data_IF_502495305539
#
_entry.id   IF_502495305539
#
_cell.length_a   1.000
_cell.length_b   1.000
_cell.length_c   1.000
_cell.angle_alpha   90.00
_cell.angle_beta   90.00
_cell.angle_gamma   90.00
#
_symmetry.space_group_name_H-M   'P 1'
#
loop_
_entity.id
_entity.type
_entity.pdbx_description
1 polymer ?
#
# COMPACT_ATOMS: atom_id res chain seq x y z
N UNK A 1 6.85 -22.96 9.56
CA UNK A 1 7.54 -21.58 9.95
C UNK A 1 6.52 -20.79 10.38
N UNK A 2 5.68 -20.51 11.62
CA UNK A 2 4.96 -19.41 11.26
C UNK A 2 5.14 -18.29 11.75
N UNK A 3 5.64 -17.19 10.49
CA UNK A 3 6.20 -16.40 10.38
C UNK A 3 5.55 -14.89 10.73
N UNK A 4 6.48 -14.16 12.20
CA UNK A 4 5.81 -13.12 12.98
C UNK A 4 4.74 -12.62 12.18
N UNK A 5 3.83 -11.75 13.30
CA UNK A 5 2.86 -10.73 12.69
C UNK A 5 3.74 -9.48 12.36
N UNK A 6 4.88 -9.12 12.92
CA UNK A 6 5.53 -8.40 12.01
C UNK A 6 5.98 -8.03 11.40
N UNK A 7 6.96 -9.30 10.97
CA UNK A 7 7.44 -9.96 9.29
C UNK A 7 6.42 -9.33 8.17
N UNK A 8 4.87 -10.08 8.65
CA UNK A 8 3.90 -9.49 7.14
C UNK A 8 3.53 -8.58 7.16
N UNK A 9 3.22 -8.21 8.51
CA UNK A 9 3.33 -6.64 8.95
C UNK A 9 4.23 -5.63 7.55
N UNK A 10 5.19 -5.50 7.79
CA UNK A 10 6.54 -5.09 7.51
C UNK A 10 6.86 -5.10 6.00
N UNK A 11 6.13 -6.46 5.24
CA UNK A 11 6.20 -6.68 4.33
C UNK A 11 4.98 -5.80 3.54
N UNK A 12 3.75 -5.99 4.00
CA UNK A 12 3.41 -5.52 3.46
C UNK A 12 3.08 -4.06 3.39
N UNK A 13 3.62 -3.47 4.72
CA UNK A 13 3.98 -1.83 4.46
C UNK A 13 5.09 -1.65 3.06
N UNK A 14 6.18 -2.20 3.69
CA UNK A 14 6.93 -2.06 2.34
C UNK A 14 6.71 -2.18 0.69
N UNK A 15 5.66 -2.98 0.32
CA UNK A 15 5.33 -3.30 -0.89
C UNK A 15 3.78 -2.41 -0.88
N UNK A 16 3.52 -1.90 0.03
CA UNK A 16 2.19 -0.74 0.10
C UNK A 16 2.13 0.83 -0.58
N UNK A 17 1.71 1.09 -1.22
CA UNK A 17 1.24 2.66 -1.92
C UNK A 17 2.09 3.73 -0.86
N UNK A 18 1.47 3.76 0.16
CA UNK A 18 1.78 4.47 1.51
C UNK A 18 3.13 4.05 2.10
N UNK A 19 3.40 2.98 2.13
CA UNK A 19 5.16 2.64 2.36
C UNK A 19 6.22 3.72 1.48
N UNK A 20 5.82 3.38 -0.06
CA UNK A 20 6.61 3.72 -0.67
C UNK A 20 6.81 5.12 -0.70
N UNK A 21 5.11 5.70 -0.75
CA UNK A 21 5.42 7.07 -0.75
C UNK A 21 5.80 8.09 0.72
N UNK A 22 5.66 7.50 2.17
CA UNK A 22 6.87 7.70 3.01
C UNK A 22 7.71 7.62 3.09
N UNK A 23 8.83 6.67 2.38
CA UNK A 23 10.04 6.09 1.89
C UNK A 23 10.90 7.39 1.41
N UNK A 24 9.77 7.57 0.00
CA UNK A 24 10.28 8.48 -0.95
C UNK A 24 10.42 9.72 -0.12
N UNK A 25 9.87 10.30 0.47
CA UNK A 25 9.29 11.78 0.91
C UNK A 25 10.58 11.68 1.92
N UNK A 26 10.65 11.24 2.78
CA UNK A 26 11.79 11.18 3.70
C UNK A 26 13.09 11.01 3.02
N UNK A 27 13.59 10.28 2.19
CA UNK A 27 14.62 11.02 1.28
C UNK A 27 15.09 11.57 0.84
N UNK A 28 13.61 12.69 -0.05
CA UNK A 28 13.77 14.03 -0.10
C UNK A 28 14.41 15.04 0.70
N UNK A 29 13.40 15.11 1.29
CA UNK A 29 12.93 15.86 2.43
C UNK A 29 13.98 16.28 3.50
N UNK A 30 14.40 15.06 3.73
CA UNK A 30 15.66 14.80 5.16
C UNK A 30 16.42 14.18 4.28
N UNK A 31 18.08 14.96 5.16
CA UNK A 31 19.33 14.31 4.38
C UNK A 31 20.57 13.99 5.73
N UNK A 32 21.50 13.58 5.45
CA UNK A 32 22.39 13.08 7.10
C UNK A 32 22.21 12.67 8.23
N UNK A 33 22.30 13.20 8.91
CA UNK A 33 21.89 12.92 10.83
C UNK A 33 20.02 13.15 10.99
N UNK A 34 19.74 14.14 10.37
CA UNK A 34 17.92 14.39 9.96
C UNK A 34 17.50 13.01 9.68
N UNK A 35 17.90 12.29 8.54
CA UNK A 35 16.97 11.52 7.77
C UNK A 35 17.36 10.25 8.81
N UNK A 36 18.67 10.09 9.53
CA UNK A 36 18.29 8.91 10.38
C UNK A 36 17.63 9.34 11.61
N UNK A 37 17.28 10.38 12.29
CA UNK A 37 17.12 10.90 13.39
C UNK A 37 15.07 10.44 12.62
N UNK A 38 14.66 10.81 11.96
CA UNK A 38 13.60 10.81 11.08
C UNK A 38 12.96 9.04 10.72
N UNK A 39 13.47 8.14 10.53
CA UNK A 39 13.91 6.62 10.17
C UNK A 39 13.27 6.02 11.87
N UNK A 40 14.45 6.59 12.61
CA UNK A 40 13.99 5.92 13.94
C UNK A 40 12.65 6.55 14.83
N UNK A 41 12.37 8.10 13.97
CA UNK A 41 10.84 7.70 14.52
C UNK A 41 9.95 6.96 13.64
N UNK A 42 9.89 7.06 12.50
CA UNK A 42 9.28 6.03 11.67
C UNK A 42 9.34 4.82 12.32
N UNK A 43 10.57 3.70 12.70
CA UNK A 43 10.46 2.86 13.02
C UNK A 43 9.66 2.54 14.50
N UNK A 44 9.50 3.41 15.50
CA UNK A 44 8.87 3.73 16.52
C UNK A 44 7.60 3.85 16.38
N UNK A 45 7.28 4.59 15.76
CA UNK A 45 6.00 4.96 15.27
C UNK A 45 5.01 3.62 14.68
N UNK A 46 5.29 3.14 13.85
CA UNK A 46 4.89 2.26 13.35
C UNK A 46 5.72 0.45 13.84
N UNK A 47 6.45 0.89 15.01
CA UNK A 47 6.77 -0.47 15.23
C UNK A 47 7.44 -1.64 14.87
N UNK A 48 8.36 -1.30 14.00
CA UNK A 48 9.41 -1.77 12.90
C UNK A 48 10.68 -2.05 13.36
N UNK A 49 11.47 -3.02 13.60
CA UNK A 49 13.09 -2.92 13.42
C UNK A 49 13.78 -1.83 12.77
N UNK A 50 14.53 -1.07 13.70
CA UNK A 50 14.75 0.20 12.99
C UNK A 50 16.06 -0.26 11.96
N UNK A 51 16.29 -1.49 11.89
CA UNK A 51 17.34 -2.04 10.53
C UNK A 51 16.26 -2.10 9.52
N UNK A 52 15.10 -2.29 9.73
CA UNK A 52 14.15 -2.67 8.38
C UNK A 52 14.02 -1.32 7.85
N UNK A 53 13.75 -0.84 8.76
CA UNK A 53 13.23 1.01 8.21
C UNK A 53 14.16 1.59 7.95
N UNK A 54 15.34 1.27 8.10
CA UNK A 54 16.83 1.92 7.34
C UNK A 54 16.80 1.52 6.06
N UNK A 55 16.94 0.25 6.35
CA UNK A 55 17.13 -0.42 4.54
C UNK A 55 16.42 -0.12 3.70
N UNK A 56 14.61 -0.16 4.11
CA UNK A 56 13.63 0.63 2.94
C UNK A 56 13.98 1.48 2.41
N UNK A 57 14.29 2.97 3.45
CA UNK A 57 14.05 4.02 3.40
C UNK A 57 15.68 4.39 2.51
N UNK A 58 16.71 3.79 2.91
CA UNK A 58 18.15 4.30 2.60
C UNK A 58 18.15 3.52 0.94
N UNK A 59 18.00 2.43 1.18
CA UNK A 59 18.85 1.26 0.00
C UNK A 59 17.37 0.93 -0.74
N UNK A 60 16.30 1.39 -0.70
CA UNK A 60 14.54 0.70 -0.87
C UNK A 60 15.20 -0.99 -1.50
N UNK A 61 15.90 -1.73 -0.13
CA UNK A 61 15.81 -2.83 0.23
C UNK A 61 13.96 -3.53 0.60
N UNK A 62 13.57 -3.78 -0.06
CA UNK A 62 12.40 -4.38 0.23
C UNK A 62 12.10 -5.77 1.19
N UNK A 63 11.74 -6.36 1.68
CA UNK A 63 11.65 -7.61 2.26
C UNK A 63 11.27 -8.61 1.93
N UNK A 64 11.78 -9.82 1.55
CA UNK A 64 11.56 -11.20 1.40
C UNK A 64 9.81 -11.58 2.06
N UNK A 65 9.16 -12.22 0.59
CA UNK A 65 7.90 -12.34 1.05
C UNK A 65 7.32 -13.18 2.15
N UNK A 66 7.04 -13.18 3.53
CA UNK A 66 6.80 -13.41 4.20
C UNK A 66 6.14 -15.57 4.07
N UNK A 67 5.74 -15.41 2.76
CA UNK A 67 4.59 -16.42 2.30
C UNK A 67 5.32 -17.44 1.78
N UNK A 68 5.39 -18.79 1.85
CA UNK A 68 5.63 -19.69 0.51
C UNK A 68 4.68 -19.59 -0.57
N UNK A 69 3.41 -19.04 -0.58
CA UNK A 69 2.10 -19.25 -1.07
C UNK A 69 1.59 -18.31 -0.66
N UNK A 70 1.48 -17.00 -1.31
CA UNK A 70 0.39 -16.20 -0.37
C UNK A 70 -0.69 -16.20 -0.77
N UNK A 71 -1.77 -15.92 0.20
CA UNK A 71 -2.73 -15.99 0.63
C UNK A 71 -3.59 -15.00 0.18
N UNK A 72 -4.75 -15.88 -0.66
CA UNK A 72 -5.64 -14.43 -1.46
C UNK A 72 -6.26 -13.54 -1.43
N UNK A 73 -6.63 -13.16 0.21
CA UNK A 73 -6.75 -11.66 0.73
C UNK A 73 -5.42 -10.70 0.57
N UNK A 74 -4.07 -11.50 1.10
CA UNK A 74 -2.37 -11.18 0.74
C UNK A 74 -2.69 -10.30 -0.79
N UNK A 75 -3.25 -11.34 -1.30
CA UNK A 75 -2.44 -10.93 -2.84
C UNK A 75 -3.54 -9.93 -3.74
N UNK A 76 -4.90 -9.88 -3.10
CA UNK A 76 -5.84 -9.27 -3.58
C UNK A 76 -5.19 -7.52 -2.92
N UNK A 77 -4.86 -8.03 -1.69
CA UNK A 77 -4.69 -6.22 -1.20
C UNK A 77 -3.34 -5.82 -1.91
N UNK A 78 -2.04 -6.53 -2.84
CA UNK A 78 -0.74 -5.96 -2.75
C UNK A 78 -1.04 -5.34 -4.60
N UNK A 79 -1.99 -6.42 -5.49
CA UNK A 79 -2.53 -6.17 -6.33
C UNK A 79 -3.19 -4.43 -6.63
N UNK A 80 -4.18 -4.00 -5.43
CA UNK A 80 -4.96 -2.74 -5.11
C UNK A 80 -3.54 -1.82 -5.02
N UNK A 81 -2.54 -2.18 -4.13
CA UNK A 81 -1.45 -1.45 -3.97
C UNK A 81 -0.54 -0.92 -4.86
N UNK A 82 -0.57 -2.26 -5.78
CA UNK A 82 0.27 -1.95 -7.14
C UNK A 82 -0.54 -1.04 -7.49
N UNK A 83 -1.87 -1.30 -8.19
CA UNK A 83 -2.43 -0.45 -8.63
C UNK A 83 -2.59 1.66 -8.69
N UNK A 84 -2.85 1.51 -7.24
CA UNK A 84 -2.48 2.52 -6.55
C UNK A 84 -1.42 3.52 -6.78
N UNK A 85 -0.20 2.68 -6.77
CA UNK A 85 0.92 3.37 -7.09
C UNK A 85 1.14 3.67 -8.85
N UNK A 86 0.45 2.63 -9.38
CA UNK A 86 0.37 3.26 -10.81
C UNK A 86 -0.68 4.22 -11.29
N UNK A 87 -1.78 4.21 -11.04
CA UNK A 87 -2.65 5.09 -10.63
C UNK A 87 -2.08 6.68 -10.25
N UNK A 88 -1.32 6.55 -9.25
CA UNK A 88 -1.12 7.88 -8.99
C UNK A 88 0.20 8.39 -9.50
N UNK A 89 0.60 7.89 -10.05
CA UNK A 89 2.10 8.21 -11.21
C UNK A 89 1.65 8.80 -12.76
N UNK A 90 0.11 8.08 -13.20
CA UNK A 90 -0.63 8.49 -13.96
C UNK A 90 -1.33 9.74 -14.24
N UNK A 91 -1.46 10.25 -12.82
CA UNK A 91 -2.56 11.57 -12.33
C UNK A 91 -1.82 12.51 -11.66
N UNK A 92 -0.43 12.77 -11.70
CA UNK A 92 0.24 13.69 -10.87
C UNK A 92 0.09 15.00 -10.94
N UNK A 93 -0.82 15.17 -11.87
CA UNK A 93 -0.92 16.66 -12.20
C UNK A 93 -2.75 17.53 -11.31
N UNK A 94 -3.56 16.14 -11.41
CA UNK A 94 -4.82 15.67 -11.72
C UNK A 94 -5.58 15.87 -10.02
N UNK A 95 -4.77 15.09 -9.16
CA UNK A 95 -5.65 14.94 -7.83
C UNK A 95 -5.32 16.60 -6.77
N UNK A 96 -6.97 16.47 -6.61
CA UNK A 96 -6.85 17.58 -4.78
C UNK A 96 -6.42 16.56 -4.05
N UNK A 97 -6.36 16.75 -3.10
CA UNK A 97 -5.54 16.61 -1.46
C UNK A 97 -6.61 15.77 -0.28
N UNK A 98 -7.96 15.79 -1.51
CA UNK A 98 -9.16 15.65 -0.46
C UNK A 98 -9.60 14.57 -0.48
N UNK A 99 -9.80 13.91 0.84
CA UNK A 99 -10.36 12.36 1.21
C UNK A 99 -11.49 11.92 0.33
N UNK A 100 -12.67 12.68 -0.65
CA UNK A 100 -13.47 12.01 -1.16
C UNK A 100 -12.79 11.72 -2.68
N UNK A 101 -11.92 12.88 -3.20
CA UNK A 101 -11.19 12.93 -4.54
C UNK A 101 -10.18 11.66 -4.09
N UNK A 102 -9.28 10.98 -3.40
CA UNK A 102 -8.78 9.93 -3.22
C UNK A 102 -9.56 8.64 -3.35
N UNK A 103 -10.63 8.78 -2.70
CA UNK A 103 -11.86 7.57 -2.70
C UNK A 103 -12.03 7.24 -4.33
N UNK A 104 -12.58 8.15 -4.66
CA UNK A 104 -13.02 8.54 -6.17
C UNK A 104 -12.39 8.46 -6.74
N UNK A 105 -11.04 8.64 -6.95
CA UNK A 105 -10.50 9.04 -8.00
C UNK A 105 -9.02 7.89 -8.08
N UNK A 106 -9.16 7.78 -7.22
CA UNK A 106 -7.56 6.71 -6.85
C UNK A 106 -7.69 5.54 -6.30
N UNK A 107 -8.78 5.33 -4.73
CA UNK A 107 -9.01 3.75 -4.56
C UNK A 107 -9.80 2.63 -5.29
N UNK A 108 -11.20 3.60 -5.82
CA UNK A 108 -12.11 2.50 -6.33
C UNK A 108 -11.07 2.36 -7.65
N UNK A 109 -10.63 3.14 -8.76
CA UNK A 109 -10.05 2.81 -9.86
C UNK A 109 -8.97 1.99 -9.99
N UNK A 110 -8.48 1.74 -9.33
CA UNK A 110 -7.56 0.77 -8.23
C UNK A 110 -7.92 -0.19 -7.89
N UNK A 111 -9.14 -0.63 -7.29
CA UNK A 111 -9.99 -1.83 -6.81
C UNK A 111 -10.50 -2.55 -8.00
N UNK A 112 -11.06 -1.33 -8.87
CA UNK A 112 -11.47 -1.83 -10.47
C UNK A 112 -10.20 -2.84 -11.30
N UNK A 113 -9.35 -2.20 -11.40
CA UNK A 113 -7.90 -2.36 -12.21
C UNK A 113 -8.02 -3.48 -11.62
N UNK A 114 -7.79 -3.52 -10.43
CA UNK A 114 -6.64 -5.28 -9.89
C UNK A 114 -7.76 -6.40 -9.83
N UNK A 115 -9.25 -5.32 -9.74
CA UNK A 115 -9.75 -7.00 -9.94
C UNK A 115 -10.05 -7.75 -11.00
N UNK A 116 -10.17 -6.55 -12.37
CA UNK A 116 -9.75 -7.11 -13.54
C UNK A 116 -8.91 -7.86 -13.99
N UNK A 117 -7.42 -7.38 -13.53
CA UNK A 117 -6.35 -7.71 -13.68
C UNK A 117 -6.56 -9.77 -13.07
N UNK A 118 -7.08 -9.72 -11.75
CA UNK A 118 -7.23 -10.97 -11.07
C UNK A 118 -8.19 -12.23 -12.10
N UNK A 119 -9.11 -11.31 -12.85
CA UNK A 119 -9.91 -12.05 -13.58
C UNK A 119 -9.20 -12.12 -14.96
N UNK A 120 -9.05 -13.98 -15.18
CA UNK A 120 -8.14 -14.31 -16.59
C UNK A 120 -9.18 -15.32 -17.16
N UNK A 121 -9.22 -15.00 -18.67
CA UNK A 121 -9.68 -15.43 -19.65
C UNK A 121 -11.69 -15.83 -19.19
N UNK A 122 -11.72 -14.38 -19.26
CA UNK A 122 -13.56 -13.73 -19.87
C UNK A 122 -13.67 -13.14 -20.72
N UNK A 123 -13.70 -14.65 -21.82
CA UNK A 123 -14.46 -13.82 -23.56
C UNK A 123 -15.72 -12.85 -22.96
N UNK A 124 -16.44 -13.14 -22.53
CA UNK A 124 -18.42 -12.52 -22.52
C UNK A 124 -18.19 -11.37 -21.79
N UNK A 125 -18.38 -10.30 -21.65
CA UNK A 125 -18.11 -8.42 -21.80
C UNK A 125 -19.53 -8.55 -20.57
N UNK A 126 -20.66 -9.05 -21.02
CA UNK A 126 -21.45 -9.11 -20.05
C UNK A 126 -21.38 -9.85 -18.53
N UNK A 127 -20.84 -11.11 -19.06
CA UNK A 127 -20.55 -11.93 -17.57
C UNK A 127 -18.89 -11.22 -16.90
N UNK A 128 -18.37 -10.77 -17.87
CA UNK A 128 -17.35 -9.67 -16.93
C UNK A 128 -17.58 -8.52 -16.39
N UNK A 129 -18.59 -8.25 -16.55
CA UNK A 129 -19.31 -6.74 -15.89
C UNK A 129 -20.02 -7.44 -14.86
N UNK A 130 -21.01 -8.09 -14.67
CA UNK A 130 -21.28 -8.73 -13.54
C UNK A 130 -20.13 -9.13 -12.58
N UNK A 131 -19.73 -10.25 -12.98
CA UNK A 131 -18.25 -10.52 -11.74
C UNK A 131 -17.44 -9.69 -11.55
N UNK A 132 -17.34 -8.57 -12.05
CA UNK A 132 -16.52 -7.50 -11.67
C UNK A 132 -17.58 -6.77 -10.73
N UNK A 133 -18.25 -6.74 -10.78
CA UNK A 133 -19.31 -5.76 -9.53
C UNK A 133 -19.09 -6.60 -8.53
N UNK A 134 -19.50 -8.09 -8.83
CA UNK A 134 -19.49 -8.55 -7.26
C UNK A 134 -17.93 -9.23 -6.62
N UNK A 135 -16.90 -9.05 -7.24
CA UNK A 135 -15.32 -8.90 -7.53
C UNK A 135 -14.57 -7.85 -6.26
N UNK A 136 -15.34 -6.36 -6.75
CA UNK A 136 -15.19 -5.20 -6.78
C UNK A 136 -15.31 -4.87 -4.94
N UNK A 137 -16.87 -5.44 -4.62
CA UNK A 137 -17.04 -5.33 -3.26
C UNK A 137 -16.51 -6.33 -2.33
N UNK A 138 -16.21 -7.44 -3.02
CA UNK A 138 -15.31 -8.12 -1.81
C UNK A 138 -13.91 -8.22 -1.83
N UNK A 139 -13.02 -7.67 -2.93
CA UNK A 139 -11.82 -6.92 -2.86
C UNK A 139 -11.92 -5.67 -2.19
N UNK A 140 -12.64 -4.45 -1.81
CA UNK A 140 -12.87 -3.75 -1.38
C UNK A 140 -13.16 -3.89 0.00
N UNK A 141 -14.16 -4.99 0.49
CA UNK A 141 -13.88 -5.21 2.34
C UNK A 141 -12.57 -6.48 2.36
N UNK A 142 -12.06 -7.15 1.69
CA UNK A 142 -10.55 -7.12 1.76
C UNK A 142 -9.22 -6.35 2.17
N UNK A 143 -9.22 -5.43 1.31
CA UNK A 143 -8.28 -4.32 1.49
C UNK A 143 -8.64 -3.76 2.76
N UNK A 144 -9.79 -3.33 3.31
CA UNK A 144 -9.53 -2.65 4.60
C UNK A 144 -9.70 -3.64 5.54
N UNK A 145 -9.96 -5.05 5.42
CA UNK A 145 -9.85 -5.86 6.18
C UNK A 145 -8.27 -6.56 6.53
N UNK A 146 -7.71 -6.05 5.67
CA UNK A 146 -5.90 -6.24 5.32
C UNK A 146 -5.01 -5.20 6.63
N UNK A 147 -5.61 -4.36 5.54
CA UNK A 147 -4.76 -3.04 6.66
C UNK A 147 -5.29 -2.75 7.59
N UNK A 148 -6.27 -3.13 8.13
CA UNK A 148 -6.58 -2.74 10.11
C UNK A 148 -5.88 -4.17 10.84
N UNK A 149 -6.01 -5.25 9.99
CA UNK A 149 -5.84 -6.98 10.88
C UNK A 149 -3.66 -6.58 11.31
N UNK A 150 -3.39 -6.24 9.71
CA UNK A 150 -2.16 -5.42 9.90
C UNK A 150 -1.54 -3.98 10.78
N UNK A 151 -2.71 -3.14 10.73
CA UNK A 151 -2.66 -1.59 11.36
C UNK A 151 -1.85 -1.18 10.70
N UNK A 152 -1.56 -1.10 9.13
CA UNK A 152 -1.13 -0.37 7.90
C UNK A 152 -1.63 1.02 8.03
N UNK A 153 -0.52 1.38 7.40
CA UNK A 153 -1.34 3.10 7.30
C UNK A 153 -1.47 2.85 6.23
N UNK A 154 -2.64 3.80 6.05
CA UNK A 154 -3.09 3.87 4.65
C UNK A 154 -3.34 5.94 4.38
N UNK A 155 -3.42 6.40 2.70
CA UNK A 155 -3.43 7.62 2.75
C UNK A 155 -3.87 8.42 3.82
N UNK A 156 -4.95 7.93 4.22
CA UNK A 156 -6.01 8.65 5.22
C UNK A 156 -5.31 8.71 6.78
N UNK A 157 -4.64 7.82 7.15
CA UNK A 157 -4.35 7.85 8.68
C UNK A 157 -2.38 8.22 8.15
N UNK A 158 -1.93 8.65 7.24
CA UNK A 158 -0.25 8.52 7.31
C UNK A 158 -0.46 9.84 8.30
N UNK A 159 0.27 9.59 9.46
CA UNK A 159 0.81 10.56 10.46
C UNK A 159 1.80 11.59 9.89
N UNK A 160 2.81 11.37 8.86
CA UNK A 160 3.99 12.06 7.97
C UNK A 160 3.59 12.94 7.25
N UNK A 161 1.97 12.94 6.55
CA UNK A 161 1.34 14.49 5.85
C UNK A 161 1.06 15.54 5.94
N UNK A 162 0.59 15.66 7.53
CA UNK A 162 -0.10 16.37 8.50
C UNK A 162 0.67 17.89 9.25
N UNK A 163 1.92 17.31 9.18
CA UNK A 163 2.91 18.13 9.30
C UNK A 163 3.22 19.44 8.37
N UNK A 164 2.28 20.58 8.23
CA UNK A 164 2.56 21.83 7.89
C UNK A 164 3.64 22.34 9.05
N UNK A 165 4.91 22.49 8.63
CA UNK A 165 5.35 23.18 9.56
C UNK A 165 4.70 24.54 9.04
#
# INVERSE_FOLDING_TARGET
MVKSKNSVRFFLFANSFSGNKIATILRQKYKGKKLVKVIKKLSNVLDFEYKQARDLVLFNIEPDSPYKRLPSSIKIYLEIESELSKLSGEKLDQYSTAAEDYQKQLLYPAIERACGNLMKDIDCDIEFQKLLEEKFRIATHVYYKVAYKYRLPTIRVVPFFNTTD
#
